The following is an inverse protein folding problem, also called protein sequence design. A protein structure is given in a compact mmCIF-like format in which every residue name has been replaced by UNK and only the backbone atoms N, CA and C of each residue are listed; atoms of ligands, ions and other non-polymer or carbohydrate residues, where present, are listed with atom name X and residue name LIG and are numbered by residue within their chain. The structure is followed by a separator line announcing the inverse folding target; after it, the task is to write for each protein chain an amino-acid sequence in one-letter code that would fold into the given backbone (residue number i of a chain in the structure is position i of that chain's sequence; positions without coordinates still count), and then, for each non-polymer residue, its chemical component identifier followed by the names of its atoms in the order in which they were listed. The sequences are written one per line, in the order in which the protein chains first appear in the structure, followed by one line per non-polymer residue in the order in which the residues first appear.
data_IF_556507383319
#
_entry.id   IF_556507383319
#
_cell.length_a   1.000
_cell.length_b   1.000
_cell.length_c   1.000
_cell.angle_alpha   90.00
_cell.angle_beta   90.00
_cell.angle_gamma   90.00
#
_symmetry.space_group_name_H-M   'P 1'
#
loop_
_entity.id
_entity.type
_entity.pdbx_description
1 polymer ?
#
# COMPACT_ATOMS: atom_id res chain seq x y z
N UNK A 1 -24.09 -6.50 23.18
CA UNK A 1 -23.19 -5.10 22.79
C UNK A 1 -22.07 -4.55 24.04
N UNK A 2 -21.24 -5.60 24.73
CA UNK A 2 -20.46 -5.07 25.59
C UNK A 2 -19.24 -5.25 24.99
N UNK A 3 -19.02 -6.67 23.87
CA UNK A 3 -17.62 -6.68 23.39
C UNK A 3 -16.95 -5.84 22.36
N UNK A 4 -17.85 -4.99 21.90
CA UNK A 4 -17.31 -4.11 21.05
C UNK A 4 -16.69 -2.98 21.84
N UNK A 5 -16.96 -2.66 22.78
CA UNK A 5 -16.35 -1.74 23.88
C UNK A 5 -15.20 -2.20 24.67
N UNK A 6 -15.23 -3.36 24.81
CA UNK A 6 -13.80 -4.68 25.31
C UNK A 6 -12.93 -4.52 23.80
N UNK A 7 -13.23 -4.59 23.20
CA UNK A 7 -12.76 -4.49 21.64
C UNK A 7 -11.78 -2.92 21.31
N UNK A 8 -12.19 -2.19 21.64
CA UNK A 8 -12.16 -0.55 21.54
C UNK A 8 -10.80 -0.13 22.56
N UNK A 9 -11.37 -0.60 23.88
CA UNK A 9 -10.37 -0.41 25.23
C UNK A 9 -9.03 -0.96 25.29
N UNK A 10 -9.39 -2.81 24.84
CA UNK A 10 -8.18 -3.85 24.09
C UNK A 10 -7.02 -2.72 22.95
N UNK A 11 -7.75 -2.40 22.27
CA UNK A 11 -6.70 -1.71 20.84
C UNK A 11 -6.15 -0.32 21.15
N UNK A 12 -6.73 0.61 21.95
CA UNK A 12 -6.00 1.55 22.32
C UNK A 12 -5.06 1.15 23.34
N UNK A 13 -5.39 -0.12 25.08
CA UNK A 13 -4.28 -0.26 25.67
C UNK A 13 -3.24 -0.81 24.64
N UNK A 14 -3.42 -1.14 23.30
CA UNK A 14 -2.47 -2.11 22.77
C UNK A 14 -1.77 -0.96 22.38
N UNK A 15 -2.02 -0.03 21.70
CA UNK A 15 -1.19 0.69 21.12
C UNK A 15 -0.70 1.90 22.09
N UNK A 16 -1.24 2.05 22.59
CA UNK A 16 -0.71 2.77 23.46
C UNK A 16 1.10 2.67 24.23
N UNK A 17 0.97 1.40 24.81
CA UNK A 17 1.93 0.00 25.32
C UNK A 17 3.21 0.37 23.96
N UNK A 18 2.62 0.08 22.69
CA UNK A 18 3.07 0.15 21.48
C UNK A 18 3.86 1.32 20.87
N UNK A 19 3.34 2.75 21.33
CA UNK A 19 3.77 4.18 20.80
C UNK A 19 3.93 4.66 21.99
N UNK A 20 4.24 3.98 23.14
CA UNK A 20 4.01 5.26 24.30
C UNK A 20 3.66 6.17 24.74
N UNK A 21 2.21 6.56 23.96
CA UNK A 21 1.66 8.16 23.96
C UNK A 21 0.09 7.01 23.66
N UNK A 22 -1.00 7.79 24.84
CA UNK A 22 -2.43 7.27 24.16
C UNK A 22 -2.84 7.72 22.99
N UNK A 23 -3.44 6.39 22.27
CA UNK A 23 -4.13 6.53 20.82
C UNK A 23 -5.50 6.16 21.00
N UNK A 24 -6.47 7.13 20.68
CA UNK A 24 -8.23 6.64 20.10
C UNK A 24 -7.73 5.77 19.21
N UNK A 25 -9.28 5.30 19.12
CA UNK A 25 -9.49 4.44 18.23
C UNK A 25 -9.96 5.00 16.47
N UNK A 26 -9.47 5.98 16.69
CA UNK A 26 -9.74 7.03 15.26
C UNK A 26 -8.20 7.03 15.17
N UNK A 27 -7.69 7.05 16.16
CA UNK A 27 -6.00 7.16 15.26
C UNK A 27 -5.45 6.11 15.18
N UNK A 28 -5.63 4.92 15.79
CA UNK A 28 -5.47 4.04 15.42
C UNK A 28 -6.03 2.85 13.90
N UNK A 29 -7.12 3.70 13.64
CA UNK A 29 -7.83 3.16 12.16
C UNK A 29 -6.37 4.11 11.26
N UNK A 30 -6.48 5.46 11.32
CA UNK A 30 -5.86 6.48 10.93
C UNK A 30 -4.14 5.46 10.53
N UNK A 31 -3.61 5.29 11.61
CA UNK A 31 -2.42 5.12 11.25
C UNK A 31 -2.64 3.46 10.80
N UNK A 32 -3.49 2.51 10.97
CA UNK A 32 -3.39 1.21 9.94
C UNK A 32 -3.61 1.66 8.28
N UNK A 33 -4.53 2.86 8.52
CA UNK A 33 -4.76 3.06 6.53
C UNK A 33 -3.35 3.51 6.42
N UNK A 34 -2.99 4.35 6.97
CA UNK A 34 -1.66 4.51 6.33
C UNK A 34 -0.95 3.97 5.92
N UNK A 35 -0.63 2.57 7.09
CA UNK A 35 0.21 1.66 7.10
C UNK A 35 -0.11 0.31 5.53
N UNK A 36 -1.49 0.74 5.45
CA UNK A 36 -1.83 -0.14 4.06
C UNK A 36 -1.82 0.31 2.74
N UNK A 37 -2.07 1.94 2.69
CA UNK A 37 -1.51 2.51 2.38
C UNK A 37 0.02 2.42 1.15
N UNK A 38 0.88 2.50 2.60
CA UNK A 38 2.54 2.82 2.25
C UNK A 38 2.65 0.91 1.70
N UNK A 39 2.37 -0.07 2.72
CA UNK A 39 2.64 -1.39 1.93
C UNK A 39 1.96 -1.59 0.58
N UNK A 40 0.99 -0.77 0.09
CA UNK A 40 0.32 -1.02 -1.42
C UNK A 40 1.35 -0.35 -2.34
N UNK A 41 1.74 0.83 -2.04
CA UNK A 41 2.75 1.73 -2.68
C UNK A 41 3.69 0.99 -3.02
N UNK A 42 4.60 0.05 -1.47
CA UNK A 42 5.91 -0.87 -1.76
C UNK A 42 5.71 -1.67 -2.74
N UNK A 43 4.81 -2.39 -2.99
CA UNK A 43 3.98 -3.54 -3.33
C UNK A 43 4.31 -3.37 -5.04
N UNK A 44 3.61 -2.21 -5.00
CA UNK A 44 3.30 -1.32 -6.67
C UNK A 44 4.77 -0.89 -7.10
N UNK A 45 5.74 -0.63 -6.38
CA UNK A 45 7.03 -0.45 -6.58
C UNK A 45 7.81 -1.50 -7.36
N UNK A 46 7.48 -2.20 -6.46
CA UNK A 46 8.48 -4.06 -6.47
C UNK A 46 8.07 -4.28 -7.85
N UNK A 47 6.81 -4.49 -8.34
CA UNK A 47 6.29 -4.85 -9.57
C UNK A 47 6.45 -4.13 -10.40
N UNK A 48 6.50 -2.39 -10.50
CA UNK A 48 7.04 -1.86 -11.62
C UNK A 48 8.70 -2.15 -11.97
N UNK A 49 9.61 -2.15 -10.90
CA UNK A 49 10.61 -2.75 -11.09
C UNK A 49 11.00 -4.20 -11.48
N UNK A 50 10.35 -5.14 -11.21
CA UNK A 50 10.01 -6.31 -11.87
C UNK A 50 9.93 -6.52 -13.27
N UNK A 51 8.86 -5.58 -13.89
CA UNK A 51 8.05 -5.26 -14.93
C UNK A 51 8.98 -4.82 -15.73
N UNK A 52 10.17 -3.38 -15.64
CA UNK A 52 10.90 -3.21 -16.29
C UNK A 52 12.27 -3.87 -16.63
N UNK A 53 12.42 -4.78 -15.58
CA UNK A 53 13.47 -6.11 -15.43
C UNK A 53 12.84 -7.31 -16.68
N UNK A 54 12.06 -6.97 -16.49
CA UNK A 54 11.58 -8.03 -17.75
C UNK A 54 11.07 -7.45 -19.40
N UNK A 55 10.45 -6.50 -19.19
CA UNK A 55 10.84 -5.57 -20.57
C UNK A 55 12.29 -5.35 -21.30
N UNK A 56 13.28 -5.24 -20.08
CA UNK A 56 14.75 -5.15 -20.17
C UNK A 56 15.36 -6.62 -20.88
N UNK A 57 15.15 -7.51 -20.02
CA UNK A 57 15.82 -8.61 -20.03
C UNK A 57 15.47 -9.75 -21.25
N UNK A 58 14.85 -9.56 -22.37
CA UNK A 58 14.06 -10.56 -23.16
C UNK A 58 14.42 -9.85 -24.80
N UNK A 59 14.33 -10.87 -25.36
CA UNK A 59 13.75 -10.71 -27.03
C UNK A 59 12.33 -11.09 -27.04
N UNK A 60 11.44 -9.99 -26.53
CA UNK A 60 10.26 -10.63 -26.35
C UNK A 60 9.53 -9.90 -27.93
N UNK A 61 9.06 -11.27 -28.39
CA UNK A 61 7.93 -10.77 -29.37
C UNK A 61 7.31 -9.61 -29.57
N UNK A 62 7.29 -8.22 -30.38
CA UNK A 62 7.08 -7.28 -30.77
C UNK A 62 5.81 -7.08 -30.25
N UNK A 63 4.73 -7.76 -30.05
CA UNK A 63 3.37 -8.27 -29.06
C UNK A 63 3.34 -8.37 -27.70
N UNK A 64 4.28 -9.17 -27.34
CA UNK A 64 4.48 -9.08 -25.47
C UNK A 64 5.23 -8.02 -25.12
N UNK A 65 6.18 -7.22 -25.30
CA UNK A 65 6.63 -5.62 -25.43
C UNK A 65 5.81 -4.61 -25.43
N UNK A 66 4.82 -4.52 -26.23
CA UNK A 66 3.82 -3.52 -26.05
C UNK A 66 2.47 -4.08 -25.10
N UNK A 67 2.58 -5.20 -25.01
CA UNK A 67 1.74 -5.79 -24.16
C UNK A 67 1.89 -5.31 -22.70
N UNK A 68 3.62 -5.54 -22.63
CA UNK A 68 3.98 -4.77 -21.20
C UNK A 68 4.08 -3.70 -21.16
N UNK A 69 4.57 -2.97 -22.31
CA UNK A 69 4.23 -1.22 -21.65
C UNK A 69 3.28 -0.92 -21.79
N UNK A 70 2.59 -1.33 -22.17
CA UNK A 70 0.62 -0.85 -21.77
C UNK A 70 0.39 -1.33 -20.67
N UNK A 71 0.64 -2.17 -20.42
CA UNK A 71 0.59 -2.72 -18.56
C UNK A 71 1.40 -1.52 -17.82
N UNK A 72 2.59 -1.35 -18.01
CA UNK A 72 3.33 -0.36 -17.16
C UNK A 72 2.88 1.25 -17.36
N UNK A 73 2.33 1.44 -18.25
CA UNK A 73 1.66 2.68 -18.46
C UNK A 73 0.17 2.98 -17.61
N UNK A 74 -0.73 1.71 -17.87
CA UNK A 74 -1.89 1.64 -16.99
C UNK A 74 -1.25 2.06 -15.17
N UNK A 75 0.14 1.39 -14.86
CA UNK A 75 0.10 1.32 -13.41
C UNK A 75 0.97 2.41 -13.08
N UNK A 76 1.45 3.43 -13.83
CA UNK A 76 1.87 4.84 -13.79
C UNK A 76 0.44 5.58 -13.41
N UNK A 77 -0.69 5.98 -13.86
CA UNK A 77 -1.98 6.12 -13.35
C UNK A 77 -1.80 5.84 -12.01
N UNK A 78 -1.98 4.70 -11.39
CA UNK A 78 -2.27 4.16 -10.02
C UNK A 78 -1.30 4.65 -8.84
N UNK A 79 0.27 4.90 -9.29
CA UNK A 79 1.01 5.11 -8.24
C UNK A 79 1.33 6.81 -8.49
N UNK A 80 0.36 7.18 -9.38
CA UNK A 80 0.07 8.93 -9.36
C UNK A 80 -1.25 8.47 -8.37
N UNK A 81 -2.29 8.24 -8.14
CA UNK A 81 -3.02 8.28 -7.00
C UNK A 81 -2.77 7.69 -5.91
N UNK A 82 -1.96 6.78 -5.85
CA UNK A 82 -1.50 6.41 -4.64
C UNK A 82 -0.68 7.39 -3.95
N UNK A 83 0.27 8.35 -5.01
CA UNK A 83 1.01 9.26 -4.07
C UNK A 83 0.02 10.16 -4.09
N UNK A 84 -0.65 10.60 -4.41
CA UNK A 84 -1.95 11.55 -3.92
C UNK A 84 -2.34 11.19 -3.11
N UNK A 85 -3.22 9.81 -2.59
CA UNK A 85 -3.46 10.19 -0.79
C UNK A 85 -2.82 9.79 -0.35
N UNK A 86 -1.52 9.67 -0.36
CA UNK A 86 -0.31 10.16 0.99
C UNK A 86 0.00 11.60 0.97
N UNK A 87 -0.43 12.71 0.19
CA UNK A 87 -0.05 13.76 0.34
C UNK A 87 -1.95 14.62 1.23
#
# INVERSE_FOLDING_TARGET
MQDTRDFIDRAESAAEKLHSESMTSEEIAKNFALYGLQKRAEALERFDNELRGEIDSSPHSLRRRVQLMALRKKMGGVHEALRKARR
#
